data_IF_185977499942
#
_entry.id   IF_185977499942
#
_cell.length_a   1.000
_cell.length_b   1.000
_cell.length_c   1.000
_cell.angle_alpha   90.00
_cell.angle_beta   90.00
_cell.angle_gamma   90.00
#
_symmetry.space_group_name_H-M   'P 1'
#
loop_
_entity.id
_entity.type
_entity.pdbx_description
1 polymer ?
#
# COMPACT_ATOMS: atom_id res chain seq x y z
N UNK A 1 -6.86 -12.00 11.63
CA UNK A 1 -6.10 -13.12 12.03
C UNK A 1 -5.26 -12.62 10.74
N UNK A 2 -5.39 -12.33 9.34
CA UNK A 2 -4.38 -11.97 8.48
C UNK A 2 -3.41 -11.22 8.60
N UNK A 3 -3.26 -9.98 9.60
CA UNK A 3 -2.38 -9.32 10.24
C UNK A 3 -1.65 -9.70 11.26
N UNK A 4 -1.97 -11.24 11.94
CA UNK A 4 -1.12 -11.75 12.61
C UNK A 4 0.09 -12.14 11.41
N UNK A 5 -0.88 -13.27 10.40
CA UNK A 5 0.27 -14.20 9.95
C UNK A 5 1.21 -13.14 9.29
N UNK A 6 0.76 -12.04 8.50
CA UNK A 6 1.10 -11.12 7.93
C UNK A 6 2.87 -11.08 8.75
N UNK A 7 2.45 -10.33 9.94
CA UNK A 7 3.78 -10.18 10.86
C UNK A 7 4.35 -10.95 11.05
N UNK A 8 3.93 -12.45 11.53
CA UNK A 8 5.18 -13.21 11.90
C UNK A 8 5.66 -13.83 10.63
N UNK A 9 5.09 -13.57 9.55
CA UNK A 9 6.15 -14.13 8.39
C UNK A 9 5.45 -14.77 7.53
N UNK A 10 4.43 -15.19 7.60
CA UNK A 10 3.47 -16.60 6.73
C UNK A 10 2.61 -15.23 5.63
N UNK A 11 3.07 -14.51 4.70
CA UNK A 11 2.52 -13.47 3.94
C UNK A 11 1.53 -14.38 3.16
N UNK A 12 2.15 -15.63 2.86
CA UNK A 12 1.03 -16.59 1.52
C UNK A 12 -0.17 -17.03 2.48
N UNK A 13 -0.18 -17.18 4.04
CA UNK A 13 -1.72 -17.11 4.96
C UNK A 13 -1.95 -15.96 4.74
N UNK A 14 -1.78 -15.09 4.78
CA UNK A 14 -2.29 -13.88 5.15
C UNK A 14 -3.37 -13.28 3.85
N UNK A 15 -2.64 -13.78 2.94
CA UNK A 15 -3.29 -13.60 1.35
C UNK A 15 -4.48 -14.04 1.51
N UNK A 16 -4.40 -15.58 1.60
CA UNK A 16 -5.60 -16.57 2.01
C UNK A 16 -6.93 -16.05 2.81
N UNK A 17 -6.27 -15.90 4.07
CA UNK A 17 -7.13 -15.24 4.81
C UNK A 17 -7.80 -13.48 4.55
N UNK A 18 -7.04 -12.50 3.55
CA UNK A 18 -7.54 -11.23 3.17
C UNK A 18 -8.04 -10.99 2.45
N UNK A 19 -8.27 -12.55 1.12
CA UNK A 19 -9.29 -12.55 0.25
C UNK A 19 -10.45 -13.66 0.89
N UNK A 20 -10.53 -14.50 1.59
CA UNK A 20 -11.57 -14.87 2.34
C UNK A 20 -12.22 -13.74 3.10
N UNK A 21 -12.09 -12.91 3.90
CA UNK A 21 -12.53 -11.84 4.27
C UNK A 21 -13.24 -11.05 3.34
N UNK A 22 -12.42 -10.48 2.00
CA UNK A 22 -12.97 -9.67 1.15
C UNK A 22 -14.03 -10.57 0.44
N UNK A 23 -14.15 -11.68 0.90
CA UNK A 23 -15.21 -12.69 0.02
C UNK A 23 -16.55 -12.43 1.12
N UNK A 24 -16.12 -12.55 2.50
CA UNK A 24 -17.42 -12.71 3.62
C UNK A 24 -17.79 -11.51 3.44
N UNK A 25 -17.12 -10.37 3.35
CA UNK A 25 -17.22 -8.99 3.98
C UNK A 25 -18.82 -7.94 3.01
N UNK A 26 -20.02 -8.71 3.69
CA UNK A 26 -21.11 -8.12 3.48
C UNK A 26 -21.30 -6.29 4.14
N UNK A 27 -20.48 -6.12 4.62
CA UNK A 27 -20.47 -4.90 5.47
C UNK A 27 -19.39 -3.97 5.06
N UNK A 28 -19.43 -2.80 4.50
CA UNK A 28 -18.15 -1.53 3.82
C UNK A 28 -17.48 -1.44 4.69
N UNK A 29 -17.35 -1.46 6.22
CA UNK A 29 -16.69 -0.70 7.01
C UNK A 29 -15.34 -1.76 7.34
N UNK A 30 -15.49 -2.58 6.86
CA UNK A 30 -13.91 -3.39 7.29
C UNK A 30 -13.78 -3.66 5.89
N UNK A 31 -13.91 -3.42 4.76
CA UNK A 31 -13.10 -2.94 3.57
C UNK A 31 -12.14 -2.84 3.21
N UNK A 32 -11.60 -1.55 3.64
CA UNK A 32 -10.22 -1.11 3.72
C UNK A 32 -8.76 -2.24 4.28
N UNK A 33 -9.66 -2.08 5.64
CA UNK A 33 -8.49 -3.32 6.43
C UNK A 33 -8.29 -4.15 5.59
N UNK A 34 -8.93 -5.42 4.75
CA UNK A 34 -8.85 -5.99 3.87
C UNK A 34 -8.16 -5.85 2.77
N UNK A 35 -8.74 -4.75 2.04
CA UNK A 35 -7.82 -4.34 0.98
C UNK A 35 -6.32 -3.97 1.46
N UNK A 36 -6.02 -3.35 2.68
CA UNK A 36 -4.49 -3.11 2.81
C UNK A 36 -4.11 -4.13 3.08
N UNK A 37 -4.32 -5.08 3.98
CA UNK A 37 -3.94 -6.36 4.10
C UNK A 37 -3.46 -6.89 3.44
N UNK A 38 -4.40 -7.35 2.29
CA UNK A 38 -4.35 -8.44 1.32
C UNK A 38 -2.92 -7.24 0.65
N UNK A 39 -3.01 -6.10 -0.12
CA UNK A 39 -2.36 -5.51 -0.57
C UNK A 39 -0.90 -5.79 0.05
N UNK A 40 -0.82 -4.91 1.44
CA UNK A 40 0.48 -5.84 1.80
C UNK A 40 1.03 -6.82 1.99
N UNK A 41 0.07 -7.87 2.17
CA UNK A 41 0.73 -9.49 1.83
C UNK A 41 0.92 -9.88 0.57
N UNK A 42 0.56 -9.19 -0.72
CA UNK A 42 0.65 -9.71 -1.80
C UNK A 42 2.37 -9.03 -2.33
N UNK A 43 2.62 -7.39 -1.81
CA UNK A 43 3.80 -6.72 -1.92
C UNK A 43 5.27 -7.62 -0.90
N UNK A 44 4.84 -8.20 -0.04
CA UNK A 44 5.64 -9.21 1.17
C UNK A 44 5.70 -10.05 0.02
N UNK A 45 5.11 -10.60 -0.77
CA UNK A 45 5.61 -11.86 -1.45
C UNK A 45 6.04 -11.77 -3.32
N UNK A 46 6.25 -10.41 -3.06
CA UNK A 46 6.59 -9.80 -4.50
C UNK A 46 5.63 -10.01 -5.49
N UNK A 47 4.54 -10.29 -5.51
CA UNK A 47 3.27 -10.36 -6.44
C UNK A 47 3.08 -8.51 -6.42
N UNK A 48 3.87 -8.23 -7.33
CA UNK A 48 3.41 -6.26 -7.27
C UNK A 48 2.48 -5.91 -8.26
N UNK A 49 1.85 -7.45 -8.91
CA UNK A 49 1.02 -6.31 -9.80
C UNK A 49 -0.53 -6.37 -9.05
N UNK A 50 -0.91 -7.78 -8.14
CA UNK A 50 -1.69 -7.85 -7.60
C UNK A 50 -1.59 -6.66 -6.19
N UNK A 51 -0.66 -6.47 -5.75
CA UNK A 51 -0.07 -5.41 -4.72
C UNK A 51 -0.82 -4.18 -5.42
N UNK A 52 0.11 -3.64 -6.71
CA UNK A 52 -0.60 -2.61 -7.28
C UNK A 52 -2.44 -2.29 -7.52
N UNK A 53 -2.82 -3.48 -7.74
CA UNK A 53 -4.20 -3.78 -8.14
C UNK A 53 -5.07 -3.43 -7.16
N UNK A 54 -4.84 -4.20 -5.96
CA UNK A 54 -5.40 -4.23 -4.84
C UNK A 54 -5.17 -3.00 -4.10
N UNK A 55 -3.93 -1.93 -3.69
CA UNK A 55 -3.91 -0.75 -3.58
C UNK A 55 -4.76 0.57 -4.48
N UNK A 56 -4.77 0.21 -5.48
CA UNK A 56 -5.88 1.51 -6.63
C UNK A 56 -7.19 1.26 -5.99
N UNK A 57 -7.82 -0.60 -5.53
CA UNK A 57 -8.84 -0.29 -5.42
C UNK A 57 -9.14 -0.08 -3.96
N UNK A 58 -8.14 0.03 -2.73
CA UNK A 58 -7.85 0.67 -1.74
C UNK A 58 -8.75 2.28 -1.71
N UNK A 59 -8.03 2.46 -2.61
CA UNK A 59 -7.63 4.05 -3.17
C UNK A 59 -9.33 4.86 -3.16
N UNK A 60 -9.63 4.30 -4.65
CA UNK A 60 -10.97 4.40 -4.82
C UNK A 60 -11.74 4.06 -3.88
N UNK A 61 -11.67 3.20 -3.26
CA UNK A 61 -12.81 3.29 -2.13
C UNK A 61 -12.50 4.08 -1.44
N UNK A 62 -11.57 4.48 -0.52
CA UNK A 62 -11.48 5.38 0.37
C UNK A 62 -11.83 7.03 0.13
N UNK A 63 -11.64 7.68 -1.26
CA UNK A 63 -12.08 8.39 -1.96
C UNK A 63 -13.68 8.50 -2.13
N UNK A 64 -14.07 7.28 -2.18
CA UNK A 64 -15.55 7.55 -2.29
C UNK A 64 -16.33 7.71 -1.14
N UNK A 65 -16.42 7.39 -0.27
CA UNK A 65 -16.90 7.33 1.39
C UNK A 65 -16.03 7.93 2.40
N UNK A 66 -15.99 8.82 3.11
CA UNK A 66 -16.04 8.38 4.98
C UNK A 66 -16.35 8.04 5.30
N UNK A 67 -15.63 6.91 5.67
CA UNK A 67 -15.90 6.84 7.46
C UNK A 67 -15.09 6.15 8.27
N UNK A 68 -14.44 6.52 9.20
CA UNK A 68 -13.71 6.71 10.20
C UNK A 68 -13.29 5.52 10.40
N UNK A 69 -11.88 4.90 10.21
CA UNK A 69 -11.76 3.65 10.17
C UNK A 69 -10.96 3.29 11.76
N UNK A 70 -11.43 2.57 12.69
CA UNK A 70 -10.62 2.11 14.11
C UNK A 70 -9.72 1.00 13.05
N UNK A 71 -8.31 0.95 13.71
CA UNK A 71 -7.15 -0.46 13.38
C UNK A 71 -6.15 -0.57 12.32
N UNK A 72 -6.03 0.51 11.40
CA UNK A 72 -5.28 1.10 10.84
C UNK A 72 -5.11 2.62 10.90
N UNK A 73 -4.53 3.36 11.52
CA UNK A 73 -3.99 4.85 11.49
C UNK A 73 -3.44 5.03 10.19
N UNK A 74 -4.61 5.72 9.61
CA UNK A 74 -3.89 5.76 7.36
C UNK A 74 -3.76 4.81 7.00
N UNK A 75 -4.92 4.09 6.42
CA UNK A 75 -5.28 3.38 5.68
C UNK A 75 -5.04 3.54 3.82
N UNK A 76 -5.30 4.64 3.83
CA UNK A 76 -5.41 5.45 2.35
C UNK A 76 -3.64 6.08 2.05
N UNK A 77 -2.97 6.49 3.18
CA UNK A 77 -1.89 6.80 2.92
C UNK A 77 -1.05 5.92 3.03
N UNK A 78 -1.15 4.45 3.97
CA UNK A 78 -0.22 3.24 3.61
C UNK A 78 -0.54 2.83 2.29
N UNK A 79 -1.80 2.95 1.96
CA UNK A 79 -2.07 2.48 0.10
C UNK A 79 -1.69 3.18 -1.02
N UNK A 80 -0.53 4.06 -0.95
CA UNK A 80 -0.60 4.80 -1.52
C UNK A 80 1.36 4.47 -1.35
N UNK A 81 1.68 4.40 -0.52
CA UNK A 81 2.97 3.58 -0.22
C UNK A 81 3.02 2.28 -1.13
N UNK A 82 2.25 1.53 -0.64
CA UNK A 82 1.74 -0.09 -1.24
C UNK A 82 2.49 0.17 -2.74
N UNK A 83 1.62 1.21 -3.67
CA UNK A 83 0.98 1.57 -4.79
C UNK A 83 2.53 2.10 -5.66
N UNK A 84 3.01 3.38 -4.71
CA UNK A 84 4.36 3.27 -5.03
C UNK A 84 5.64 2.51 -5.10
N UNK A 85 5.66 1.56 -4.15
CA UNK A 85 6.58 0.33 -4.15
C UNK A 85 6.43 -0.77 -5.25
N UNK A 86 5.07 -0.83 -5.32
CA UNK A 86 4.61 -2.13 -6.34
C UNK A 86 4.78 -1.20 -7.53
N UNK A 87 4.23 -0.28 -8.25
CA UNK A 87 4.90 0.35 -9.67
C UNK A 87 6.30 0.64 -9.62
N UNK A 88 7.08 0.58 -8.68
CA UNK A 88 8.46 1.24 -8.61
C UNK A 88 9.18 -0.70 -9.47
N UNK A 89 8.33 -1.16 -8.54
CA UNK A 89 8.94 -2.96 -8.86
C UNK A 89 8.59 -3.61 -10.10
N UNK A 90 7.58 -2.43 -10.86
CA UNK A 90 7.31 -3.41 -11.74
C UNK A 90 7.98 -1.97 -13.13
N UNK A 91 8.28 -1.63 -12.76
CA UNK A 91 9.66 -0.76 -13.73
C UNK A 91 9.02 0.84 -14.06
N UNK A 92 7.71 1.24 -12.95
CA UNK A 92 6.99 2.16 -13.57
C UNK A 92 7.09 2.90 -13.06
N UNK A 93 8.23 3.77 -13.12
CA UNK A 93 8.77 4.83 -12.45
C UNK A 93 7.91 6.34 -11.84
N UNK A 94 7.71 6.69 -13.26
CA UNK A 94 6.61 7.97 -13.48
C UNK A 94 5.71 7.61 -12.02
N UNK A 95 4.94 6.14 -12.27
CA UNK A 95 3.37 5.66 -12.03
C UNK A 95 3.79 5.74 -10.40
N UNK A 96 5.16 5.46 -9.52
CA UNK A 96 5.74 5.16 -9.03
C UNK A 96 5.94 6.54 -8.20
N UNK A 97 6.68 7.53 -8.80
CA UNK A 97 6.91 9.08 -8.40
C UNK A 97 5.18 9.55 -8.32
N UNK A 98 4.44 9.56 -8.52
CA UNK A 98 3.25 10.14 -8.81
C UNK A 98 2.02 9.35 -7.03
N UNK A 99 2.68 8.42 -7.11
CA UNK A 99 1.84 7.66 -5.78
C UNK A 99 2.42 8.76 -4.55
N UNK A 100 3.94 8.72 -4.83
CA UNK A 100 4.52 9.15 -3.72
C UNK A 100 4.03 11.03 -3.57
N UNK A 101 3.83 11.36 -4.62
CA UNK A 101 3.38 12.88 -4.81
C UNK A 101 1.68 12.69 -3.86
N UNK A 102 1.21 12.02 -3.68
CA UNK A 102 -0.02 11.83 -2.94
C UNK A 102 0.35 11.90 -1.58
N UNK A 103 1.33 11.79 -1.59
CA UNK A 103 1.51 11.81 0.30
C UNK A 103 2.06 12.73 0.87
N UNK A 104 3.29 13.29 -0.19
CA UNK A 104 3.97 14.68 -0.35
C UNK A 104 4.12 15.44 -1.44
N UNK A 105 3.37 16.26 -1.45
CA UNK A 105 3.32 17.27 -2.94
C UNK A 105 4.55 18.05 -2.99
N UNK A 106 5.47 18.65 -2.51
CA UNK A 106 6.50 19.19 -2.11
C UNK A 106 8.22 17.89 -2.97
N UNK A 107 7.54 16.54 -3.12
CA UNK A 107 8.65 15.61 -3.78
C UNK A 107 9.25 15.95 -5.09
N UNK A 108 10.54 15.49 -4.57
CA UNK A 108 11.37 16.35 -5.97
C UNK A 108 11.82 14.96 -6.03
N UNK A 109 11.47 14.18 -7.07
CA UNK A 109 12.56 12.48 -7.50
C UNK A 109 12.73 13.13 -9.41
N UNK A 110 13.91 12.88 -9.58
CA UNK A 110 14.44 13.12 -11.07
C UNK A 110 14.67 11.97 -11.67
N UNK A 111 13.81 11.39 -12.77
CA UNK A 111 13.68 9.93 -13.50
C UNK A 111 15.65 9.82 -13.79
N UNK A 112 15.43 11.05 -14.40
CA UNK A 112 17.16 11.08 -14.95
C UNK A 112 18.51 11.17 -14.10
N UNK A 113 18.07 10.89 -12.62
CA UNK A 113 18.94 10.81 -11.66
C UNK A 113 19.86 9.39 -11.87
N UNK A 114 21.12 9.60 -11.84
CA UNK A 114 22.09 8.08 -11.98
C UNK A 114 21.54 7.69 -10.85
N UNK A 115 21.13 8.08 -9.97
CA UNK A 115 20.72 7.28 -8.73
C UNK A 115 19.43 7.58 -7.98
N UNK A 116 18.72 7.62 -8.95
CA UNK A 116 17.04 7.88 -8.86
C UNK A 116 16.24 6.36 -8.35
N UNK A 117 17.18 5.01 -8.87
CA UNK A 117 16.37 4.28 -7.33
C UNK A 117 16.62 4.09 -6.20
N UNK A 118 17.90 4.22 -5.59
CA UNK A 118 18.78 4.78 -4.41
C UNK A 118 17.51 6.04 -3.45
N UNK A 119 17.37 7.05 -4.13
CA UNK A 119 16.49 8.54 -3.91
C UNK A 119 15.21 7.67 -3.48
N UNK A 120 14.51 7.36 -4.82
CA UNK A 120 13.08 6.44 -4.76
C UNK A 120 12.90 6.14 -3.60
N UNK A 121 14.07 5.15 -2.62
CA UNK A 121 13.86 4.27 -1.37
C UNK A 121 14.04 4.65 -0.31
N UNK A 122 14.64 5.95 -0.23
CA UNK A 122 15.00 6.45 0.66
C UNK A 122 13.62 7.57 0.88
N UNK A 123 12.83 8.27 -0.18
CA UNK A 123 12.08 9.12 0.06
C UNK A 123 10.29 7.79 0.63
N UNK A 124 10.73 6.99 -0.14
CA UNK A 124 9.76 5.89 0.00
C UNK A 124 9.65 5.27 1.78
N UNK A 125 10.54 5.29 2.11
CA UNK A 125 11.49 5.12 3.60
C UNK A 125 10.58 6.33 4.66
N UNK A 126 11.33 7.35 4.21
CA UNK A 126 11.07 8.75 4.82
C UNK A 126 9.50 8.42 4.99
N UNK A 127 8.57 8.85 4.16
CA UNK A 127 7.31 8.65 4.24
C UNK A 127 6.59 7.68 5.32
N UNK A 128 7.30 6.59 4.97
CA UNK A 128 6.77 5.14 5.95
C UNK A 128 7.00 5.67 7.48
N UNK A 129 8.15 5.91 7.46
CA UNK A 129 8.78 6.02 9.05
C UNK A 129 7.88 7.18 9.63
N UNK A 130 6.90 8.40 8.73
CA UNK A 130 7.00 9.32 8.77
C UNK A 130 4.94 9.11 9.49
N UNK A 131 4.36 7.99 8.83
CA UNK A 131 3.16 7.45 8.65
C UNK A 131 2.91 6.34 9.90
N UNK A 132 4.36 5.84 10.23
CA UNK A 132 4.30 5.02 11.21
C UNK A 132 4.49 5.65 12.39
N UNK A 133 5.07 6.99 12.41
CA UNK A 133 5.73 8.19 13.72
C UNK A 133 4.38 8.44 14.70
N UNK A 134 3.67 8.66 14.16
CA UNK A 134 2.51 9.42 14.37
C UNK A 134 1.42 8.84 15.31
#
# INVERSE_FOLDING_TARGET
>A
MGWSNLLSGDPIIAIAEFSLALLALQAQEDLPDALLGLAAAALAVGDYERAESTAERLISTSIEGEPKLIFADKPLERGYLILAESRFYLGRYSDAISALENLDSDLKLDLSDEDFPVKFMEELSRLREGIEGE
#
